data_IF_923135757031
#
_entry.id   IF_923135757031
#
_cell.length_a   1.000
_cell.length_b   1.000
_cell.length_c   1.000
_cell.angle_alpha   90.00
_cell.angle_beta   90.00
_cell.angle_gamma   90.00
#
_symmetry.space_group_name_H-M   'P 1'
#
loop_
_entity.id
_entity.type
_entity.pdbx_description
1 polymer ?
#
# COMPACT_ATOMS: atom_id res chain seq x y z
N UNK A 1 1.36 -35.13 -29.85
CA UNK A 1 1.70 -34.02 -30.46
C UNK A 1 1.20 -32.62 -28.83
N UNK A 2 2.16 -32.68 -28.13
CA UNK A 2 2.30 -31.37 -27.56
C UNK A 2 0.80 -30.88 -26.52
N UNK A 3 0.75 -31.51 -24.82
CA UNK A 3 0.36 -31.21 -24.20
C UNK A 3 1.35 -29.72 -23.74
N UNK A 4 0.65 -28.92 -23.81
CA UNK A 4 1.12 -27.72 -23.64
C UNK A 4 0.81 -27.64 -21.92
N UNK A 5 1.55 -27.76 -21.06
CA UNK A 5 1.50 -27.74 -19.68
C UNK A 5 1.40 -26.12 -19.41
N UNK A 6 0.35 -25.82 -19.25
CA UNK A 6 -0.48 -24.37 -18.58
C UNK A 6 0.49 -25.06 -17.60
N UNK A 7 2.41 -23.81 -17.44
CA UNK A 7 2.42 -23.34 -15.97
C UNK A 7 1.40 -22.39 -15.77
N UNK A 8 1.15 -22.73 -14.04
CA UNK A 8 0.65 -22.23 -13.30
C UNK A 8 1.22 -20.93 -12.34
N UNK A 9 1.32 -19.98 -13.12
CA UNK A 9 1.85 -18.76 -12.84
C UNK A 9 1.26 -18.42 -11.70
N UNK A 10 1.36 -19.19 -10.36
CA UNK A 10 1.45 -18.82 -9.14
C UNK A 10 2.23 -17.53 -8.51
N UNK A 11 3.37 -16.93 -9.24
CA UNK A 11 4.08 -15.92 -8.78
C UNK A 11 3.95 -14.81 -9.88
N UNK A 12 4.04 -13.70 -8.98
CA UNK A 12 4.17 -12.45 -9.93
C UNK A 12 5.88 -12.73 -9.97
N UNK A 13 5.70 -12.05 -11.40
CA UNK A 13 7.27 -11.75 -11.85
C UNK A 13 7.64 -10.46 -11.77
N UNK A 14 8.75 -10.07 -11.85
CA UNK A 14 9.60 -8.75 -12.15
C UNK A 14 8.86 -8.28 -12.94
N UNK A 15 8.91 -6.61 -12.85
CA UNK A 15 8.04 -6.07 -13.97
C UNK A 15 9.17 -5.36 -14.56
N UNK A 16 10.08 -4.77 -15.53
CA UNK A 16 10.80 -3.63 -16.09
C UNK A 16 10.68 -2.32 -15.77
N UNK A 17 11.88 -1.75 -15.62
CA UNK A 17 11.59 -0.16 -15.46
C UNK A 17 10.35 0.23 -16.16
N UNK A 18 9.88 1.36 -15.89
CA UNK A 18 8.40 1.54 -17.08
C UNK A 18 8.65 2.31 -18.23
N UNK A 19 10.03 2.74 -18.05
CA UNK A 19 10.58 3.50 -19.45
C UNK A 19 11.23 2.54 -19.75
N UNK A 20 11.15 1.02 -19.69
CA UNK A 20 11.56 0.20 -20.90
C UNK A 20 10.59 -1.25 -21.38
N UNK A 21 9.30 -0.56 -20.72
CA UNK A 21 7.83 -1.20 -21.61
C UNK A 21 7.75 -1.18 -22.98
N UNK A 22 7.12 -2.01 -23.48
CA UNK A 22 6.48 -1.54 -24.85
C UNK A 22 5.85 -0.49 -24.41
N UNK A 23 5.50 0.48 -26.04
CA UNK A 23 5.26 1.12 -25.55
C UNK A 23 3.27 1.33 -25.64
N UNK A 24 3.29 -0.20 -26.32
CA UNK A 24 1.64 -0.68 -26.66
C UNK A 24 1.03 -1.43 -25.15
N UNK A 25 1.84 -1.74 -24.35
CA UNK A 25 1.66 -2.30 -23.03
C UNK A 25 1.99 -1.08 -21.95
N UNK A 26 2.05 0.23 -21.99
CA UNK A 26 2.40 1.24 -20.81
C UNK A 26 0.88 1.42 -20.66
N UNK A 27 -0.04 1.31 -21.27
CA UNK A 27 -1.33 1.15 -21.04
C UNK A 27 -1.71 0.40 -19.63
N UNK A 28 -1.17 -0.88 -19.41
CA UNK A 28 -1.32 -1.36 -18.55
C UNK A 28 -0.66 -1.40 -16.83
N UNK A 29 0.20 -0.48 -16.52
CA UNK A 29 1.00 0.23 -16.11
C UNK A 29 0.07 1.08 -15.08
N UNK A 30 -0.10 0.34 -13.66
CA UNK A 30 -0.54 1.23 -12.51
C UNK A 30 0.69 1.41 -11.35
N UNK A 31 0.78 2.02 -11.02
CA UNK A 31 1.34 2.99 -9.44
C UNK A 31 0.58 2.84 -8.62
N UNK A 32 0.86 2.51 -7.36
CA UNK A 32 0.10 2.27 -6.00
C UNK A 32 0.78 2.64 -4.92
N UNK A 33 0.23 3.43 -3.75
CA UNK A 33 0.53 3.63 -2.85
C UNK A 33 -1.03 3.90 -1.49
N UNK A 34 -0.56 3.83 -0.52
CA UNK A 34 -1.64 3.70 0.38
C UNK A 34 -1.00 4.91 2.16
N UNK A 35 -1.85 5.55 2.22
CA UNK A 35 -1.37 6.38 3.53
C UNK A 35 -2.45 6.41 4.32
N UNK A 36 -1.53 6.43 5.67
CA UNK A 36 -3.13 6.31 6.71
C UNK A 36 -2.44 7.93 8.06
N UNK A 37 -3.69 8.62 8.12
CA UNK A 37 -3.50 9.40 9.30
C UNK A 37 -4.68 9.53 10.40
N UNK A 38 -4.62 9.64 11.45
CA UNK A 38 -5.10 10.23 12.38
C UNK A 38 -5.81 11.81 12.18
N UNK A 39 -7.47 11.72 12.03
CA UNK A 39 -8.13 12.83 11.78
C UNK A 39 -8.91 12.73 12.97
N UNK A 40 -8.93 13.71 14.28
CA UNK A 40 -9.45 14.16 15.67
C UNK A 40 -9.40 12.48 16.45
N UNK A 41 -10.22 11.36 16.46
CA UNK A 41 -10.12 10.43 17.31
C UNK A 41 -10.06 9.25 16.39
N UNK A 42 -10.06 9.33 15.23
CA UNK A 42 -10.15 8.09 14.19
C UNK A 42 -8.97 7.79 13.32
N UNK A 43 -8.88 6.74 13.04
CA UNK A 43 -7.44 6.29 11.92
C UNK A 43 -8.05 6.29 10.75
N UNK A 44 -8.34 7.28 9.83
CA UNK A 44 -8.14 7.36 8.20
C UNK A 44 -7.20 6.88 7.61
N UNK A 45 -7.45 6.18 6.41
CA UNK A 45 -6.70 5.35 5.19
C UNK A 45 -7.46 5.87 4.05
N UNK A 46 -6.29 5.77 3.17
CA UNK A 46 -6.59 6.42 1.95
C UNK A 46 -5.49 5.29 0.74
N UNK A 47 -5.88 4.75 -0.12
CA UNK A 47 -5.41 4.01 -0.92
C UNK A 47 -5.20 4.50 -2.41
N UNK A 48 -4.67 4.92 -3.33
CA UNK A 48 -4.64 5.60 -4.50
C UNK A 48 -3.53 4.82 -5.46
N UNK A 49 -4.12 4.77 -7.11
CA UNK A 49 -3.73 4.51 -7.87
C UNK A 49 -3.33 5.34 -9.00
N UNK A 50 -2.52 5.30 -9.52
CA UNK A 50 -2.48 6.20 -10.96
C UNK A 50 -1.73 5.72 -12.08
N UNK A 51 -2.50 5.78 -13.15
CA UNK A 51 -1.98 5.61 -14.67
C UNK A 51 -0.88 6.35 -15.39
N UNK A 52 0.04 6.29 -15.48
CA UNK A 52 0.64 6.86 -16.14
C UNK A 52 0.30 7.68 -17.61
N UNK A 53 -0.15 6.43 -18.03
CA UNK A 53 -0.80 6.69 -20.20
C UNK A 53 -2.05 7.70 -19.80
N UNK A 54 -2.86 7.32 -18.59
CA UNK A 54 -4.02 8.34 -18.67
C UNK A 54 -3.74 9.48 -18.01
N UNK A 55 -2.95 9.86 -17.13
CA UNK A 55 -2.77 10.74 -16.55
C UNK A 55 -3.56 11.15 -15.41
N UNK A 56 -3.94 10.04 -14.96
CA UNK A 56 -5.42 9.96 -13.77
C UNK A 56 -4.90 9.30 -12.92
N UNK A 57 -5.31 10.05 -11.19
CA UNK A 57 -5.55 8.97 -10.43
C UNK A 57 -6.68 8.53 -10.48
N UNK A 58 -7.19 7.49 -9.37
CA UNK A 58 -8.62 6.75 -8.44
C UNK A 58 -7.94 6.37 -7.36
N UNK A 59 -8.72 6.55 -6.11
CA UNK A 59 -8.48 6.88 -5.46
C UNK A 59 -9.79 6.19 -4.47
N UNK A 60 -9.44 5.15 -3.06
CA UNK A 60 -10.73 4.88 -2.02
C UNK A 60 -9.95 5.48 -1.18
N UNK A 61 -10.85 5.53 0.19
CA UNK A 61 -10.81 5.79 1.36
C UNK A 61 -11.06 4.86 2.78
N UNK A 62 -11.26 4.74 4.23
CA UNK A 62 -11.81 4.19 4.81
C UNK A 62 -11.37 4.55 6.29
N UNK A 63 -12.31 3.97 7.12
CA UNK A 63 -11.58 4.45 8.69
C UNK A 63 -11.20 3.03 9.19
N UNK A 64 -10.48 3.40 9.99
CA UNK A 64 -9.71 1.51 11.12
C UNK A 64 -8.97 1.36 10.46
N UNK A 65 -7.68 1.62 9.71
CA UNK A 65 -6.87 0.56 8.95
C UNK A 65 -5.32 1.49 9.28
N UNK A 66 -4.37 0.47 8.75
CA UNK A 66 -2.78 1.65 9.21
C UNK A 66 -2.57 1.78 7.63
N UNK A 67 -1.30 2.39 7.60
CA UNK A 67 -0.92 2.24 6.17
C UNK A 67 -0.42 1.24 5.18
N UNK A 68 -0.25 0.52 6.32
CA UNK A 68 0.25 -0.85 5.36
C UNK A 68 -1.35 -1.69 4.74
N UNK A 69 -2.09 -1.59 5.30
CA UNK A 69 -3.47 -2.12 5.26
C UNK A 69 -4.01 -1.28 3.71
N UNK A 70 -3.56 -0.16 4.03
CA UNK A 70 -4.04 1.14 2.45
C UNK A 70 -3.46 1.03 1.29
N UNK A 71 -2.20 0.14 1.55
CA UNK A 71 -1.39 -0.24 0.23
C UNK A 71 -1.90 -1.60 -0.02
N UNK A 72 -2.29 -2.69 0.58
CA UNK A 72 -3.13 -3.41 0.05
C UNK A 72 -4.33 -3.19 -0.60
N UNK A 73 -4.99 -2.13 -0.18
CA UNK A 73 -6.15 -1.64 -0.72
C UNK A 73 -5.89 -0.65 -2.18
N UNK A 74 -4.99 -0.43 -2.24
CA UNK A 74 -4.48 0.18 -3.06
C UNK A 74 -3.93 -0.86 -4.31
N UNK A 75 -3.24 -2.02 -3.82
CA UNK A 75 -3.35 -3.56 -4.94
C UNK A 75 -4.80 -3.77 -5.77
N UNK A 76 -5.68 -3.48 -4.69
CA UNK A 76 -6.74 -4.28 -4.77
C UNK A 76 -7.87 -3.66 -5.87
N UNK A 77 -7.49 -2.30 -5.83
CA UNK A 77 -7.70 -1.33 -6.79
C UNK A 77 -7.66 -0.98 -7.98
N UNK A 78 -5.75 -1.23 -8.08
CA UNK A 78 -5.51 -1.96 -9.33
C UNK A 78 -5.98 -2.83 -9.94
N UNK A 79 -6.35 -4.39 -9.46
CA UNK A 79 -6.93 -5.61 -9.70
C UNK A 79 -8.11 -5.46 -10.23
N UNK A 80 -8.97 -4.26 -9.76
CA UNK A 80 -9.96 -3.68 -9.91
C UNK A 80 -10.28 -3.26 -11.25
N UNK A 81 -9.71 -2.09 -11.32
CA UNK A 81 -9.26 -1.63 -12.69
C UNK A 81 -8.90 -2.22 -13.61
N UNK A 82 -7.85 -3.24 -13.57
CA UNK A 82 -7.56 -4.20 -14.46
C UNK A 82 -9.20 -5.13 -15.11
N UNK A 83 -9.49 -5.86 -14.52
CA UNK A 83 -10.53 -6.98 -14.25
C UNK A 83 -11.53 -6.20 -14.91
N UNK A 84 -12.04 -4.90 -14.59
CA UNK A 84 -13.49 -3.92 -15.10
C UNK A 84 -12.86 -3.66 -16.25
N UNK A 85 -11.74 -3.60 -16.94
CA UNK A 85 -11.16 -3.10 -18.08
C UNK A 85 -11.00 -4.38 -18.86
N UNK A 86 -10.89 -5.18 -18.78
CA UNK A 86 -10.68 -6.90 -19.39
C UNK A 86 -8.94 -6.37 -19.87
N UNK A 87 -7.84 -5.76 -18.73
CA UNK A 87 -6.72 -6.40 -19.32
C UNK A 87 -6.44 -7.66 -19.37
N UNK A 88 -5.22 -7.95 -20.44
CA UNK A 88 -4.44 -8.78 -20.80
C UNK A 88 -3.52 -9.19 -19.58
N UNK A 89 -2.63 -8.34 -18.96
CA UNK A 89 -1.97 -8.21 -18.00
C UNK A 89 -1.62 -7.08 -17.24
N UNK A 90 -1.24 -6.84 -16.12
CA UNK A 90 -1.12 -6.19 -15.02
C UNK A 90 0.26 -5.53 -15.11
N UNK A 91 0.97 -4.24 -15.38
CA UNK A 91 2.37 -3.92 -14.42
C UNK A 91 2.10 -3.27 -13.42
N UNK A 92 2.03 -3.40 -11.99
CA UNK A 92 2.07 -3.41 -11.09
C UNK A 92 3.32 -2.50 -10.69
N UNK A 93 3.67 -0.67 -10.10
CA UNK A 93 4.93 -0.96 -9.25
C UNK A 93 3.97 0.42 -8.25
N UNK A 94 4.68 -0.08 -6.72
CA UNK A 94 4.70 0.38 -5.85
C UNK A 94 6.05 0.10 -4.79
N UNK A 95 6.08 0.83 -4.28
CA UNK A 95 7.44 1.50 -2.98
C UNK A 95 7.05 0.76 -2.09
N UNK A 96 6.14 -0.48 -1.35
CA UNK A 96 5.93 -1.16 -0.61
C UNK A 96 6.66 -2.29 -1.08
N UNK A 97 7.88 -2.63 -0.28
CA UNK A 97 8.63 -4.18 -0.18
C UNK A 97 7.49 -5.31 0.21
N UNK A 98 6.51 -4.65 1.44
CA UNK A 98 5.95 -5.73 1.56
C UNK A 98 4.95 -6.32 0.72
N UNK A 99 4.55 -5.34 -0.12
CA UNK A 99 3.74 -5.52 -1.02
C UNK A 99 4.30 -6.32 -1.96
N UNK A 100 5.39 -5.89 -2.70
CA UNK A 100 6.52 -6.59 -3.73
C UNK A 100 6.77 -7.88 -3.21
N UNK A 101 7.50 -8.04 -2.09
CA UNK A 101 7.86 -9.54 -1.25
C UNK A 101 6.66 -10.62 -1.18
N UNK A 102 5.54 -9.94 -1.04
CA UNK A 102 4.23 -11.01 -1.15
C UNK A 102 3.68 -11.53 -2.46
N UNK A 103 4.03 -10.44 -3.60
CA UNK A 103 3.80 -10.31 -5.00
C UNK A 103 4.26 -11.72 -5.45
N UNK A 104 6.05 -11.59 -4.86
CA UNK A 104 7.46 -12.24 -5.31
C UNK A 104 7.20 -13.64 -5.11
N UNK A 105 6.48 -14.00 -3.86
CA UNK A 105 6.66 -15.50 -3.57
C UNK A 105 5.82 -15.35 -1.70
N UNK A 106 5.59 -14.17 -0.95
CA UNK A 106 5.00 -15.07 0.05
C UNK A 106 3.37 -15.50 -0.06
N UNK A 107 3.02 -15.02 -1.04
CA UNK A 107 1.49 -15.87 -1.17
C UNK A 107 1.62 -17.29 -1.48
N UNK A 108 2.46 -17.91 -2.27
CA UNK A 108 2.20 -19.30 -2.12
C UNK A 108 2.94 -19.83 -1.07
N UNK A 109 3.48 -19.00 -0.33
CA UNK A 109 4.32 -19.73 1.00
C UNK A 109 2.81 -20.17 1.68
N UNK A 110 2.12 -18.77 1.95
CA UNK A 110 1.31 -18.58 2.89
C UNK A 110 0.11 -19.41 2.65
N UNK A 111 -0.02 -19.78 1.01
CA UNK A 111 -1.45 -20.34 0.75
C UNK A 111 -1.17 -21.89 1.78
N UNK A 112 0.36 -22.04 1.36
CA UNK A 112 0.70 -23.43 1.53
C UNK A 112 0.91 -23.72 2.96
N UNK A 113 1.22 -22.86 3.90
CA UNK A 113 0.94 -22.94 5.52
C UNK A 113 -0.67 -22.68 5.60
N UNK A 114 -1.57 -22.48 4.69
CA UNK A 114 -2.56 -22.28 4.94
C UNK A 114 -3.05 -21.10 5.72
N UNK A 115 -2.21 -19.91 5.16
CA UNK A 115 -2.47 -18.27 5.94
C UNK A 115 -2.52 -18.26 7.58
N UNK A 116 -1.65 -19.15 7.84
CA UNK A 116 -1.40 -19.55 8.96
C UNK A 116 0.27 -19.55 9.40
N UNK A 117 1.03 -18.46 10.62
CA UNK A 117 2.03 -18.63 10.97
C UNK A 117 1.69 -18.89 12.38
N UNK A 118 3.26 -19.96 12.88
CA UNK A 118 3.07 -20.50 14.06
C UNK A 118 1.38 -20.31 15.21
N UNK A 119 0.60 -21.04 13.89
CA UNK A 119 -0.67 -21.46 14.46
C UNK A 119 -1.76 -20.48 14.62
N UNK A 120 -1.37 -19.27 14.18
CA UNK A 120 -2.18 -17.82 14.26
C UNK A 120 -2.34 -17.69 12.88
N UNK A 121 -3.88 -16.90 12.10
CA UNK A 121 -3.63 -16.24 10.80
C UNK A 121 -2.52 -15.36 11.08
N UNK A 122 -2.31 -14.86 9.39
CA UNK A 122 -1.14 -13.88 8.99
C UNK A 122 -1.93 -12.78 9.54
N UNK A 123 -1.51 -11.55 9.49
CA UNK A 123 -2.01 -9.99 9.16
C UNK A 123 -2.53 -10.35 7.60
N UNK A 124 -4.45 -9.35 7.96
CA UNK A 124 -4.43 -9.32 6.53
C UNK A 124 -4.62 -10.74 5.90
N UNK A 125 -4.92 -11.41 6.46
CA UNK A 125 -4.97 -12.90 5.89
C UNK A 125 -6.45 -13.19 5.13
N UNK A 126 -7.31 -11.90 5.05
CA UNK A 126 -8.51 -12.21 3.44
C UNK A 126 -8.43 -11.28 2.78
N UNK A 127 -7.84 -10.09 3.10
CA UNK A 127 -7.01 -9.28 1.80
C UNK A 127 -6.11 -10.06 0.87
N UNK A 128 -4.95 -10.86 1.44
CA UNK A 128 -4.07 -11.60 0.88
C UNK A 128 -4.50 -12.55 0.06
N UNK A 129 -5.94 -13.31 0.38
CA UNK A 129 -6.56 -14.17 0.12
C UNK A 129 -7.20 -13.81 -1.33
N UNK A 130 -7.74 -12.41 -0.98
CA UNK A 130 -8.57 -11.96 -2.28
C UNK A 130 -7.08 -11.71 -3.22
N UNK A 131 -6.53 -11.12 -3.09
CA UNK A 131 -5.06 -10.76 -4.09
C UNK A 131 -4.51 -12.03 -4.73
N UNK A 132 -4.33 -12.99 -3.50
CA UNK A 132 -3.52 -14.54 -4.62
C UNK A 132 -5.00 -14.66 -5.40
N UNK A 133 -5.67 -14.91 -4.87
CA UNK A 133 -7.29 -15.81 -6.17
C UNK A 133 -7.01 -14.78 -7.14
N UNK A 134 -6.68 -13.64 -7.09
CA UNK A 134 -7.09 -12.18 -8.41
C UNK A 134 -5.95 -12.36 -9.23
N UNK A 135 -4.81 -12.43 -8.73
CA UNK A 135 -3.50 -12.79 -9.49
C UNK A 135 -3.50 -14.38 -9.92
N UNK A 136 -3.87 -15.19 -9.69
CA UNK A 136 -3.32 -16.15 -10.57
C UNK A 136 -4.73 -16.09 -11.25
N UNK A 137 -5.93 -15.43 -11.86
CA UNK A 137 -6.46 -14.98 -13.45
C UNK A 137 -5.89 -13.90 -14.01
N UNK A 138 -5.41 -13.44 -13.60
CA UNK A 138 -4.45 -12.04 -14.11
C UNK A 138 -3.03 -11.90 -13.98
N UNK A 139 -2.04 -11.99 -15.29
CA UNK A 139 -0.78 -12.27 -15.37
C UNK A 139 -0.13 -10.46 -14.62
N UNK A 140 0.08 -10.83 -12.95
CA UNK A 140 0.27 -9.36 -12.75
C UNK A 140 2.21 -9.84 -12.91
N UNK A 141 2.73 -8.43 -13.53
CA UNK A 141 3.99 -8.47 -12.97
C UNK A 141 4.38 -7.32 -12.30
N UNK A 142 5.35 -7.06 -11.00
CA UNK A 142 5.20 -6.40 -10.38
C UNK A 142 6.93 -5.67 -9.83
N UNK A 143 7.34 -4.57 -10.06
CA UNK A 143 7.91 -3.89 -9.63
C UNK A 143 8.11 -2.77 -8.18
N UNK A 144 9.01 -2.82 -7.42
CA UNK A 144 9.41 -2.39 -6.30
C UNK A 144 10.14 -0.53 -6.75
N UNK A 145 9.67 0.18 -6.57
CA UNK A 145 10.30 1.73 -6.87
C UNK A 145 10.74 2.21 -5.72
N UNK A 146 12.02 2.79 -5.46
CA UNK A 146 12.53 3.42 -4.32
C UNK A 146 11.55 4.45 -4.04
N UNK A 147 10.94 4.82 -2.54
CA UNK A 147 10.78 5.70 -2.24
C UNK A 147 11.58 7.34 -1.99
N UNK A 148 10.93 8.30 -2.30
CA UNK A 148 11.83 9.26 -1.55
C UNK A 148 13.28 10.13 -2.20
N UNK A 149 13.59 9.11 -3.58
CA UNK A 149 14.92 9.50 -4.68
C UNK A 149 14.92 10.93 -4.41
N UNK A 150 16.00 11.66 -4.40
CA UNK A 150 16.20 13.08 -4.59
C UNK A 150 16.21 13.94 -5.93
N UNK A 151 15.54 14.66 -6.48
CA UNK A 151 14.73 15.17 -7.65
C UNK A 151 15.90 15.36 -8.74
N UNK A 152 17.65 15.55 -7.95
CA UNK A 152 18.64 15.33 -9.07
C UNK A 152 18.30 13.75 -9.51
N UNK A 153 18.27 12.73 -9.00
CA UNK A 153 18.42 11.43 -9.41
C UNK A 153 17.13 10.73 -9.46
N UNK A 154 16.10 11.26 -9.72
CA UNK A 154 14.45 11.16 -9.65
C UNK A 154 14.26 10.43 -11.14
N UNK A 155 14.43 9.59 -11.93
CA UNK A 155 13.58 8.67 -13.00
C UNK A 155 12.00 8.50 -13.42
N UNK A 156 11.92 8.62 -14.58
CA UNK A 156 9.80 8.37 -14.86
C UNK A 156 9.27 8.03 -13.58
N UNK A 157 9.88 6.61 -13.20
CA UNK A 157 8.95 5.89 -12.35
C UNK A 157 8.74 6.72 -10.65
N UNK A 158 9.94 7.20 -10.10
CA UNK A 158 9.79 7.73 -9.12
C UNK A 158 8.68 9.55 -9.24
N UNK A 159 8.51 9.99 -10.56
CA UNK A 159 8.24 11.20 -11.04
C UNK A 159 6.70 10.44 -10.97
N UNK A 160 6.46 9.39 -11.41
CA UNK A 160 4.98 8.30 -11.17
C UNK A 160 4.56 8.16 -9.63
N UNK A 161 5.67 7.61 -8.99
CA UNK A 161 5.68 7.64 -7.87
C UNK A 161 4.78 8.85 -6.65
N UNK A 162 5.74 9.90 -7.11
CA UNK A 162 5.36 10.78 -6.51
C UNK A 162 3.81 11.52 -7.07
N UNK A 163 3.28 11.01 -8.26
CA UNK A 163 1.85 11.33 -8.19
C UNK A 163 1.17 10.50 -7.49
N UNK A 164 1.23 9.15 -7.39
CA UNK A 164 0.21 8.43 -6.25
C UNK A 164 0.59 8.87 -4.86
N UNK A 165 1.62 8.88 -4.41
CA UNK A 165 1.76 9.56 -3.11
C UNK A 165 1.38 10.51 -2.73
N UNK A 166 0.77 12.09 -3.79
CA UNK A 166 0.13 12.71 -3.99
C UNK A 166 -1.34 12.67 -3.86
N UNK A 167 -1.74 11.64 -4.56
CA UNK A 167 -3.43 10.95 -4.92
C UNK A 167 -3.59 10.18 -3.28
N UNK A 168 -2.50 9.28 -2.98
CA UNK A 168 -2.78 8.85 -1.84
C UNK A 168 -2.92 9.51 -0.52
N UNK A 169 -2.33 10.67 -0.50
CA UNK A 169 -2.60 11.26 0.69
C UNK A 169 -3.68 12.05 1.53
N UNK A 170 -4.24 11.43 2.87
CA UNK A 170 -4.83 12.66 2.89
C UNK A 170 -4.57 13.76 3.74
N UNK A 171 -5.70 14.95 3.35
CA UNK A 171 -5.21 16.29 3.82
C UNK A 171 -5.69 15.97 5.39
N UNK A 172 -5.07 17.46 5.71
CA UNK A 172 -5.57 16.98 7.41
C UNK A 172 -5.48 19.07 7.65
N UNK A 173 -6.81 19.23 8.21
CA UNK A 173 -6.82 20.56 8.69
C UNK A 173 -6.13 21.09 9.12
N UNK A 174 -6.16 22.64 9.76
CA UNK A 174 -5.16 22.81 10.79
C UNK A 174 -6.01 22.80 12.28
N UNK A 175 -7.16 22.50 12.39
CA UNK A 175 -8.21 22.25 13.11
C UNK A 175 -7.80 20.90 14.01
N UNK A 176 -7.62 19.81 12.65
CA UNK A 176 -7.18 18.58 12.87
C UNK A 176 -6.24 18.41 13.93
N UNK A 177 -5.14 19.09 13.47
CA UNK A 177 -3.50 19.38 13.78
C UNK A 177 -3.50 20.15 14.81
N UNK A 178 -4.58 21.11 15.42
CA UNK A 178 -4.75 21.49 16.66
C UNK A 178 -5.49 20.93 18.27
N UNK A 179 -6.35 19.76 17.25
CA UNK A 179 -7.32 18.95 17.89
C UNK A 179 -6.56 17.65 18.29
N UNK A 180 -5.66 17.39 17.52
CA UNK A 180 -4.35 16.28 17.87
C UNK A 180 -3.43 16.62 19.03
N UNK A 181 -2.67 17.79 18.88
CA UNK A 181 -1.74 18.32 19.58
C UNK A 181 -2.24 18.75 20.84
N UNK A 182 -3.94 18.95 21.57
CA UNK A 182 -4.26 19.55 22.26
C UNK A 182 -4.65 17.62 23.08
N UNK A 183 -4.88 16.74 22.11
CA UNK A 183 -5.45 15.47 22.55
C UNK A 183 -4.24 14.65 23.21
N UNK A 184 -3.18 15.07 22.26
CA UNK A 184 -1.52 14.62 22.90
C UNK A 184 -1.37 14.99 24.50
N UNK A 185 -1.55 16.36 24.76
CA UNK A 185 -1.00 17.36 25.72
C UNK A 185 -1.83 16.84 27.05
N UNK A 186 -3.66 17.07 26.49
CA UNK A 186 -4.47 16.14 27.69
C UNK A 186 -4.02 14.49 28.21
N UNK A 187 -3.75 13.55 27.19
CA UNK A 187 -3.52 12.30 27.40
C UNK A 187 -2.14 12.25 28.48
N UNK A 188 -0.92 13.31 27.44
CA UNK A 188 0.30 13.20 28.48
C UNK A 188 -0.12 13.67 29.87
N UNK A 189 -1.00 14.72 30.13
CA UNK A 189 -1.39 15.28 31.44
C UNK A 189 -2.44 14.43 32.26
N UNK A 190 -3.32 13.77 31.79
CA UNK A 190 -3.70 12.85 32.60
C UNK A 190 -2.99 11.00 32.93
N UNK A 191 -2.21 10.99 31.94
CA UNK A 191 -0.97 9.64 32.37
C UNK A 191 -0.34 10.24 33.54
N UNK A 192 0.37 11.47 33.48
CA UNK A 192 1.13 12.21 34.70
C UNK A 192 0.58 12.29 35.99
N UNK A 193 -0.79 12.74 35.92
CA UNK A 193 -1.93 12.75 37.00
C UNK A 193 -2.19 11.74 37.43
N UNK A 194 -2.94 10.27 36.75
CA UNK A 194 -2.99 9.23 36.78
C UNK A 194 -1.96 7.99 37.33
N UNK A 195 -0.64 8.66 37.01
CA UNK A 195 0.43 7.98 37.26
C UNK A 195 1.21 7.73 38.63
N UNK A 196 0.19 9.39 39.52
CA UNK A 196 0.11 9.32 40.77
C UNK A 196 2.10 9.90 41.00
N UNK A 197 2.67 10.81 39.77
CA UNK A 197 3.87 11.46 40.03
C UNK A 197 3.25 13.18 40.40
N UNK A 198 3.60 13.15 41.42
CA UNK A 198 3.91 14.99 42.08
C UNK A 198 4.72 15.47 41.12
N UNK A 199 4.15 15.73 39.91
CA UNK A 199 5.08 16.96 39.25
C UNK A 199 6.09 17.98 39.66
N UNK A 200 7.64 18.26 39.50
CA UNK A 200 8.39 18.95 38.93
C UNK A 200 8.54 19.96 40.82
N UNK A 201 7.99 19.40 41.86
CA UNK A 201 8.19 20.32 42.57
C UNK A 201 8.82 19.42 43.94
N UNK A 202 9.31 18.30 43.20
CA UNK A 202 10.25 17.09 44.32
C UNK A 202 11.83 17.35 44.13
N UNK A 203 11.75 18.27 44.07
CA UNK A 203 13.50 18.65 44.32
C UNK A 203 13.76 19.96 45.12
N UNK A 204 13.39 20.37 46.14
CA UNK A 204 13.90 21.19 46.87
C UNK A 204 13.40 20.58 48.68
N UNK A 205 14.68 19.84 49.44
CA UNK A 205 14.72 19.46 50.27
C UNK A 205 16.72 18.96 50.62
#
# INVERSE_FOLDING_TARGET
MDEEEQEQVTRAEEAPPYNQLPAEETRYALFTDGSCRIIGMKRKWKAAVWSPTRQVAQATEGEGGSSQLAELKAVQLALDIAEREKWPKLYLYTDSWMVANALWGWLEKWKKANWQRRGKPIWAADEWKDIATRVERLPVKVRHVDAHVPKSRANEEHRNNEQVDQAAKIEVSKIDLDWQHKGELFLARWAHDASGHQGRDATYK
#
